data_IF_884579529703
#
_entry.id   IF_884579529703
#
_cell.length_a   1.000
_cell.length_b   1.000
_cell.length_c   1.000
_cell.angle_alpha   90.00
_cell.angle_beta   90.00
_cell.angle_gamma   90.00
#
_symmetry.space_group_name_H-M   'P 1'
#
loop_
_entity.id
_entity.type
_entity.pdbx_description
1 polymer ?
#
# COMPACT_ATOMS: atom_id res chain seq x y z
N UNK A 1 -43.81 -33.30 -19.38
CA UNK A 1 -42.98 -32.07 -19.60
C UNK A 1 -41.51 -32.65 -19.20
N UNK A 2 -41.24 -33.02 -20.44
CA UNK A 2 -39.52 -33.57 -20.86
C UNK A 2 -38.61 -32.60 -21.50
N UNK A 3 -37.31 -33.31 -21.08
CA UNK A 3 -36.40 -32.82 -21.04
C UNK A 3 -35.55 -32.42 -22.43
N UNK A 4 -36.30 -31.66 -23.37
CA UNK A 4 -36.03 -31.26 -24.94
C UNK A 4 -36.81 -30.73 -25.60
N UNK A 5 -36.53 -28.57 -25.11
CA UNK A 5 -36.55 -27.86 -26.19
C UNK A 5 -36.02 -26.70 -25.14
N UNK A 6 -35.22 -25.97 -25.74
CA UNK A 6 -34.72 -24.90 -25.53
C UNK A 6 -33.21 -24.43 -26.04
N UNK A 7 -32.50 -25.29 -26.91
CA UNK A 7 -31.59 -25.11 -28.21
C UNK A 7 -32.28 -24.47 -29.18
N UNK A 8 -32.13 -23.44 -29.79
CA UNK A 8 -32.51 -22.86 -31.14
C UNK A 8 -33.59 -22.33 -30.90
N UNK A 9 -33.22 -20.33 -30.76
CA UNK A 9 -33.53 -19.47 -31.49
C UNK A 9 -32.32 -17.96 -31.85
N UNK A 10 -31.19 -18.88 -32.65
CA UNK A 10 -31.08 -17.88 -33.49
C UNK A 10 -30.41 -16.32 -32.82
N UNK A 11 -29.68 -15.61 -33.24
CA UNK A 11 -28.74 -15.73 -34.29
C UNK A 11 -28.26 -13.94 -34.50
N UNK A 12 -27.41 -13.62 -35.15
CA UNK A 12 -27.07 -12.73 -35.49
C UNK A 12 -26.75 -10.55 -34.60
N UNK A 13 -25.83 -10.30 -34.13
CA UNK A 13 -25.08 -9.27 -34.23
C UNK A 13 -23.25 -9.43 -33.80
N UNK A 14 -22.77 -9.83 -35.22
CA UNK A 14 -21.41 -9.76 -35.17
C UNK A 14 -20.69 -8.41 -35.59
N UNK A 15 -20.03 -7.23 -34.78
CA UNK A 15 -19.62 -6.54 -35.55
C UNK A 15 -18.50 -5.84 -34.25
N UNK A 16 -17.09 -6.26 -34.26
CA UNK A 16 -15.74 -5.38 -34.21
C UNK A 16 -15.65 -4.93 -33.00
N UNK A 17 -14.49 -5.55 -32.51
CA UNK A 17 -13.26 -5.43 -31.71
C UNK A 17 -12.18 -4.49 -32.21
N UNK A 18 -12.49 -3.10 -31.93
CA UNK A 18 -10.55 -2.65 -31.93
C UNK A 18 -9.79 -3.21 -31.22
N UNK A 19 -8.69 -3.78 -31.10
CA UNK A 19 -7.29 -3.93 -30.33
C UNK A 19 -6.81 -2.19 -29.99
N UNK A 20 -6.42 -2.21 -29.28
CA UNK A 20 -5.42 -1.56 -28.30
C UNK A 20 -5.66 -0.23 -27.63
N UNK A 21 -5.60 -0.81 -26.52
CA UNK A 21 -4.85 0.32 -25.57
C UNK A 21 -3.58 -0.33 -24.29
N UNK A 22 -2.43 -0.56 -24.24
CA UNK A 22 -1.48 -1.02 -23.40
C UNK A 22 -2.16 -0.20 -21.76
N UNK A 23 -2.37 -1.24 -20.92
CA UNK A 23 -2.04 -0.66 -19.54
C UNK A 23 -0.88 -0.68 -19.29
N UNK A 24 -0.60 0.91 -19.29
CA UNK A 24 0.76 1.48 -18.60
C UNK A 24 0.91 1.23 -17.36
N UNK A 25 1.64 0.61 -16.40
CA UNK A 25 1.58 0.31 -15.14
C UNK A 25 3.10 1.69 -14.91
N UNK A 26 2.29 3.29 -15.10
CA UNK A 26 3.20 3.92 -14.75
C UNK A 26 3.46 4.62 -13.37
N UNK A 27 4.49 4.28 -13.08
CA UNK A 27 5.46 4.38 -11.61
C UNK A 27 4.89 6.45 -11.32
N UNK A 28 4.73 6.84 -10.78
CA UNK A 28 4.91 8.56 -10.54
C UNK A 28 6.42 8.87 -10.80
N UNK A 29 6.41 9.78 -11.84
CA UNK A 29 8.16 10.59 -12.12
C UNK A 29 8.24 11.51 -10.76
N UNK A 30 9.02 11.12 -9.41
CA UNK A 30 9.38 12.03 -8.86
C UNK A 30 10.02 13.43 -9.19
N UNK A 31 9.44 14.37 -9.02
CA UNK A 31 9.66 15.92 -9.36
C UNK A 31 11.22 15.96 -8.05
N UNK A 32 11.88 15.42 -8.65
CA UNK A 32 13.60 15.69 -7.74
C UNK A 32 13.87 17.47 -7.89
N UNK A 33 13.35 18.17 -7.02
CA UNK A 33 13.73 19.27 -6.43
C UNK A 33 15.01 19.20 -5.86
N UNK A 34 16.35 19.06 -6.52
CA UNK A 34 17.66 19.58 -6.21
C UNK A 34 17.91 20.52 -5.71
N UNK A 35 18.23 20.82 -4.10
CA UNK A 35 18.87 22.13 -4.06
C UNK A 35 20.67 22.39 -4.25
N UNK A 36 20.97 23.68 -4.93
CA UNK A 36 21.74 23.87 -5.85
C UNK A 36 23.48 24.13 -4.63
N UNK A 37 24.77 23.57 -5.34
CA UNK A 37 25.97 23.70 -4.78
C UNK A 37 26.96 23.56 -6.59
N UNK A 38 27.43 24.28 -6.38
CA UNK A 38 28.73 24.60 -7.03
C UNK A 38 29.41 23.55 -7.59
N UNK A 39 29.71 23.62 -8.90
CA UNK A 39 30.55 23.22 -10.03
C UNK A 39 31.94 24.44 -9.86
N UNK A 40 32.72 23.48 -9.32
CA UNK A 40 34.73 23.78 -9.52
C UNK A 40 35.02 22.88 -10.18
N UNK A 41 35.74 22.91 -11.68
CA UNK A 41 36.72 22.66 -12.30
C UNK A 41 37.40 21.85 -12.48
N UNK A 42 38.44 21.64 -13.57
CA UNK A 42 39.11 21.02 -14.07
C UNK A 42 39.40 19.43 -14.17
N UNK A 43 39.87 18.93 -15.36
CA UNK A 43 40.83 19.62 -16.75
C UNK A 43 41.17 18.03 -17.80
N UNK A 44 41.13 18.10 -18.36
CA UNK A 44 41.59 16.97 -19.21
C UNK A 44 43.14 16.92 -19.58
N UNK A 45 43.96 16.66 -20.80
CA UNK A 45 43.42 14.67 -21.35
C UNK A 45 44.69 14.26 -21.28
N UNK A 46 44.88 13.47 -22.29
CA UNK A 46 45.94 12.46 -23.30
C UNK A 46 45.81 10.87 -22.66
N UNK A 47 46.22 10.09 -23.44
CA UNK A 47 46.42 10.00 -25.13
C UNK A 47 46.94 8.59 -25.31
N UNK A 48 47.18 8.01 -26.84
CA UNK A 48 48.26 7.12 -27.12
C UNK A 48 47.46 6.21 -27.57
N UNK A 49 48.23 5.75 -29.10
CA UNK A 49 47.77 4.67 -30.89
C UNK A 49 48.61 3.76 -30.09
N UNK A 50 48.04 2.64 -30.43
CA UNK A 50 49.22 1.76 -32.03
C UNK A 50 49.00 0.41 -31.77
N UNK A 51 48.56 -0.10 -32.75
CA UNK A 51 49.19 -1.52 -33.51
C UNK A 51 49.74 -2.75 -32.70
N UNK A 52 49.08 -4.32 -33.16
CA UNK A 52 49.29 -4.85 -34.39
C UNK A 52 49.85 -5.94 -34.04
N UNK A 53 49.54 -6.79 -34.97
CA UNK A 53 51.01 -8.50 -35.06
C UNK A 53 49.75 -10.02 -34.69
N UNK A 54 49.78 -10.63 -35.84
CA UNK A 54 49.15 -11.75 -35.78
C UNK A 54 50.34 -13.03 -35.69
N UNK A 55 49.84 -13.86 -35.66
CA UNK A 55 50.48 -15.54 -35.67
C UNK A 55 50.73 -15.95 -34.69
N UNK A 56 50.28 -17.47 -34.24
CA UNK A 56 49.91 -18.31 -35.61
C UNK A 56 50.93 -19.87 -34.84
N UNK A 57 49.78 -20.89 -34.72
CA UNK A 57 50.50 -22.40 -34.66
C UNK A 57 50.45 -23.09 -33.85
N UNK A 58 49.79 -24.33 -33.20
CA UNK A 58 49.99 -25.79 -33.26
C UNK A 58 49.83 -25.68 -31.44
N UNK A 59 49.02 -26.54 -31.22
CA UNK A 59 48.55 -28.52 -30.42
C UNK A 59 49.70 -28.42 -29.51
N UNK A 60 49.23 -29.07 -28.46
CA UNK A 60 49.47 -30.44 -27.61
C UNK A 60 49.98 -30.02 -26.30
N UNK A 61 49.15 -30.10 -25.19
CA UNK A 61 49.94 -30.29 -23.74
C UNK A 61 48.59 -30.29 -23.11
N UNK A 62 47.59 -31.57 -22.78
CA UNK A 62 47.09 -31.75 -21.84
C UNK A 62 47.27 -31.96 -20.85
N UNK A 63 47.53 -30.67 -20.10
CA UNK A 63 47.52 -30.88 -18.41
C UNK A 63 46.01 -30.50 -18.00
N UNK A 64 45.86 -31.69 -17.42
CA UNK A 64 44.15 -31.85 -16.43
C UNK A 64 44.45 -30.77 -15.55
N UNK A 65 44.27 -29.25 -15.83
CA UNK A 65 43.86 -28.55 -14.57
C UNK A 65 42.66 -29.19 -13.88
N UNK A 66 43.15 -29.36 -12.47
CA UNK A 66 41.72 -29.87 -11.49
C UNK A 66 40.97 -28.25 -11.81
N UNK A 67 40.07 -28.68 -12.13
CA UNK A 67 38.78 -27.72 -11.89
C UNK A 67 39.26 -27.03 -10.80
N UNK A 68 39.62 -26.48 -10.03
CA UNK A 68 38.97 -25.82 -8.60
C UNK A 68 37.10 -26.04 -8.57
N UNK A 69 37.18 -26.30 -8.09
CA UNK A 69 35.57 -26.68 -7.62
C UNK A 69 35.12 -25.26 -7.11
N UNK A 70 34.31 -24.66 -7.94
CA UNK A 70 33.86 -23.15 -7.30
C UNK A 70 33.59 -23.35 -5.58
N UNK A 71 33.95 -21.77 -5.10
CA UNK A 71 33.65 -22.42 -3.61
C UNK A 71 32.22 -22.73 -2.92
N UNK A 72 31.82 -23.97 -2.43
CA UNK A 72 29.92 -24.22 -2.58
C UNK A 72 29.70 -22.64 -2.28
N UNK A 73 28.17 -22.37 -3.17
CA UNK A 73 27.47 -21.07 -2.86
C UNK A 73 27.39 -20.68 -1.19
N UNK A 74 27.03 -19.39 -0.91
CA UNK A 74 27.18 -19.38 0.21
C UNK A 74 25.46 -19.38 0.53
N UNK A 75 24.88 -19.30 1.32
CA UNK A 75 23.67 -19.32 2.30
C UNK A 75 22.97 -17.97 1.33
N UNK A 76 21.44 -18.62 1.01
CA UNK A 76 20.71 -18.07 0.28
C UNK A 76 20.41 -16.28 1.08
N UNK A 77 20.56 -15.49 0.05
CA UNK A 77 20.57 -14.03 0.54
C UNK A 77 18.94 -13.73 -0.11
N UNK A 78 18.85 -12.10 0.43
CA UNK A 78 17.67 -11.49 0.60
C UNK A 78 17.79 -10.74 -0.99
N UNK A 79 16.68 -10.73 -1.88
CA UNK A 79 16.66 -10.32 -3.00
C UNK A 79 15.60 -8.92 -3.03
N UNK A 80 15.72 -8.17 -3.61
CA UNK A 80 14.91 -7.00 -3.79
C UNK A 80 13.43 -7.81 -4.64
N UNK A 81 12.64 -7.45 -3.98
CA UNK A 81 10.94 -7.45 -4.02
C UNK A 81 10.19 -6.46 -3.49
N UNK A 82 9.01 -5.92 -5.17
CA UNK A 82 8.22 -5.06 -5.25
C UNK A 82 6.80 -5.13 -4.62
N UNK A 83 6.49 -4.40 -3.50
CA UNK A 83 5.27 -4.82 -3.29
C UNK A 83 4.18 -4.36 -4.04
N UNK A 84 2.98 -4.70 -4.56
CA UNK A 84 1.65 -4.12 -5.31
C UNK A 84 0.70 -4.66 -4.50
N UNK A 85 -0.13 -3.29 -4.68
CA UNK A 85 -1.54 -3.48 -3.78
C UNK A 85 -2.15 -5.17 -3.89
N UNK A 86 -2.82 -5.53 -3.44
CA UNK A 86 -3.00 -5.11 -1.53
C UNK A 86 -1.87 -5.06 -0.64
N UNK A 87 -0.79 -5.63 -1.29
CA UNK A 87 0.68 -5.78 -0.67
C UNK A 87 1.02 -4.40 0.12
N UNK A 88 1.34 -4.76 1.63
CA UNK A 88 2.16 -3.49 2.43
C UNK A 88 3.41 -3.65 2.13
N UNK A 89 4.65 -2.72 2.08
CA UNK A 89 6.03 -3.04 3.10
C UNK A 89 6.06 -3.12 4.59
N UNK A 90 6.91 -4.23 4.89
CA UNK A 90 6.88 -4.52 5.91
C UNK A 90 8.58 -4.25 6.07
N UNK A 91 9.43 -3.26 6.28
CA UNK A 91 11.14 -3.83 5.83
C UNK A 91 11.16 -4.09 4.70
N UNK A 92 12.19 -5.40 4.23
CA UNK A 92 12.27 -5.81 3.09
C UNK A 92 11.20 -7.38 2.83
N UNK A 93 10.19 -7.15 3.01
CA UNK A 93 9.12 -8.01 2.59
C UNK A 93 7.85 -7.64 2.66
N UNK A 94 7.06 -8.21 1.51
CA UNK A 94 5.49 -7.80 1.15
C UNK A 94 4.83 -8.62 2.04
N UNK A 95 3.59 -7.79 2.97
CA UNK A 95 2.78 -8.19 4.05
C UNK A 95 1.34 -8.19 3.50
N UNK A 96 0.17 -8.97 3.48
CA UNK A 96 -1.06 -8.52 3.68
C UNK A 96 -1.68 -8.97 5.05
N UNK A 97 -1.96 -8.18 5.57
CA UNK A 97 -2.93 -7.88 6.80
C UNK A 97 -3.87 -8.81 6.57
N UNK A 98 -4.55 -10.03 7.66
CA UNK A 98 -5.44 -10.02 8.05
C UNK A 98 -6.18 -9.87 9.49
N UNK A 99 -7.00 -9.93 10.21
CA UNK A 99 -7.69 -9.52 11.53
C UNK A 99 -6.44 -10.52 12.60
N UNK A 100 -6.32 -11.51 12.16
CA UNK A 100 -5.77 -13.00 11.91
C UNK A 100 -5.21 -13.55 11.96
N UNK A 101 -4.44 -12.95 10.84
CA UNK A 101 -3.62 -13.71 9.92
C UNK A 101 -2.47 -12.90 9.16
N UNK A 102 -1.31 -12.72 8.79
CA UNK A 102 -0.47 -12.30 7.50
C UNK A 102 -0.16 -13.20 6.51
N UNK A 103 -0.18 -12.19 5.23
CA UNK A 103 0.42 -13.43 4.01
C UNK A 103 1.85 -12.72 4.07
N UNK A 104 2.73 -13.56 3.68
CA UNK A 104 3.91 -12.82 4.00
C UNK A 104 4.66 -13.18 2.63
N UNK A 105 5.40 -12.26 1.82
CA UNK A 105 6.20 -12.78 0.07
C UNK A 105 7.65 -12.05 0.58
N UNK A 106 8.17 -12.65 0.16
CA UNK A 106 9.91 -11.98 -0.22
C UNK A 106 10.54 -12.38 -1.03
N UNK A 107 11.22 -12.31 -1.59
CA UNK A 107 12.59 -12.70 -2.51
C UNK A 107 13.59 -13.54 -1.96
N UNK A 108 14.14 -14.08 -2.54
CA UNK A 108 15.83 -15.04 -2.25
C UNK A 108 16.31 -14.87 -3.95
N UNK A 109 18.02 -15.13 -3.63
CA UNK A 109 18.77 -14.92 -4.51
C UNK A 109 18.52 -16.24 -5.39
N UNK A 110 18.18 -17.20 -4.92
CA UNK A 110 18.19 -19.05 -5.09
C UNK A 110 17.10 -19.56 -4.46
N UNK A 111 16.41 -20.19 -5.02
CA UNK A 111 15.86 -21.13 -4.27
C UNK A 111 15.73 -22.02 -3.48
N UNK A 112 15.09 -21.77 -1.84
CA UNK A 112 15.02 -22.08 -0.87
C UNK A 112 14.00 -22.59 0.30
N UNK A 113 13.26 -23.04 0.76
CA UNK A 113 12.44 -23.09 1.17
C UNK A 113 12.31 -21.78 2.45
N UNK A 114 11.06 -21.32 2.07
CA UNK A 114 10.86 -20.11 2.76
C UNK A 114 10.60 -20.03 3.76
N UNK A 115 10.85 -19.86 4.92
CA UNK A 115 10.22 -19.72 6.32
C UNK A 115 9.95 -18.08 6.81
N UNK A 116 8.78 -18.29 7.78
CA UNK A 116 8.35 -17.18 8.56
C UNK A 116 8.09 -17.49 9.62
N UNK A 117 8.56 -16.90 10.59
CA UNK A 117 8.28 -16.78 12.22
C UNK A 117 7.58 -15.45 12.88
N UNK A 118 6.49 -15.63 13.14
CA UNK A 118 6.20 -14.53 14.51
C UNK A 118 5.62 -15.02 15.70
N UNK A 119 6.25 -14.12 16.76
CA UNK A 119 6.35 -14.18 18.20
C UNK A 119 5.40 -13.34 18.40
N UNK A 120 4.46 -14.00 19.20
CA UNK A 120 3.31 -13.50 19.81
C UNK A 120 3.07 -13.44 21.96
N UNK A 121 2.31 -12.95 22.30
CA UNK A 121 2.46 -13.14 23.55
C UNK A 121 2.37 -14.73 23.97
N UNK A 122 1.00 -14.87 23.66
CA UNK A 122 1.13 -16.72 23.95
C UNK A 122 1.53 -17.52 23.35
N UNK A 123 1.98 -17.43 22.01
CA UNK A 123 2.80 -18.40 21.51
C UNK A 123 3.58 -17.86 20.32
N UNK A 124 4.46 -18.89 19.75
CA UNK A 124 4.93 -18.55 18.42
C UNK A 124 4.05 -18.75 17.21
N UNK A 125 3.96 -18.11 15.88
CA UNK A 125 3.82 -18.75 15.06
C UNK A 125 4.73 -18.80 13.83
N UNK A 126 4.25 -20.09 13.31
CA UNK A 126 6.01 -20.75 12.33
C UNK A 126 5.33 -21.29 11.14
N UNK A 127 5.73 -21.07 10.02
CA UNK A 127 5.29 -21.65 8.71
C UNK A 127 6.27 -21.63 7.52
N UNK A 128 6.13 -22.77 6.88
CA UNK A 128 7.34 -22.74 5.56
C UNK A 128 6.49 -23.22 4.57
N UNK A 129 7.38 -22.70 3.23
CA UNK A 129 6.68 -23.11 2.31
C UNK A 129 6.86 -24.51 1.53
N UNK A 130 6.03 -24.98 0.95
CA UNK A 130 5.88 -26.54 0.65
C UNK A 130 7.16 -26.95 -0.47
N UNK A 131 7.58 -26.24 -0.77
CA UNK A 131 8.72 -26.53 -1.98
C UNK A 131 10.08 -25.10 -1.57
N UNK A 132 11.05 -25.64 -2.53
CA UNK A 132 11.88 -24.66 -2.39
C UNK A 132 11.65 -23.37 -3.84
N UNK A 133 11.85 -22.36 -3.27
CA UNK A 133 11.45 -20.91 -4.02
C UNK A 133 12.37 -19.59 -4.30
N UNK A 134 11.99 -19.03 -5.32
CA UNK A 134 13.04 -17.87 -5.24
C UNK A 134 12.36 -16.84 -5.05
N UNK A 135 10.47 -17.15 -4.46
CA UNK A 135 9.60 -15.72 -4.23
C UNK A 135 8.74 -16.75 -3.38
N UNK A 136 8.86 -16.63 -1.73
CA UNK A 136 8.63 -17.58 -1.14
C UNK A 136 7.01 -16.72 -0.27
N UNK A 137 5.98 -17.20 -0.33
CA UNK A 137 4.45 -16.97 0.51
C UNK A 137 4.34 -17.81 1.13
N UNK A 138 4.16 -17.54 2.38
CA UNK A 138 3.62 -18.16 3.57
C UNK A 138 2.00 -16.96 4.06
N UNK A 139 0.95 -18.12 4.52
CA UNK A 139 0.01 -17.43 5.46
C UNK A 139 0.25 -17.75 6.79
N UNK A 140 0.93 -17.21 7.53
CA UNK A 140 1.02 -17.25 9.22
C UNK A 140 -0.66 -16.85 9.52
N UNK A 141 -1.55 -18.05 10.32
CA UNK A 141 -2.42 -18.19 11.00
C UNK A 141 -2.75 -18.01 12.33
N UNK A 142 -3.89 -17.93 13.16
CA UNK A 142 -4.19 -17.38 14.60
C UNK A 142 -3.01 -16.77 15.71
N UNK A 143 -2.75 -15.25 14.39
CA UNK A 143 -2.27 -14.07 15.22
C UNK A 143 -3.52 -13.92 16.11
N UNK A 144 -2.66 -13.58 17.04
CA UNK A 144 -3.60 -12.77 18.10
C UNK A 144 -4.10 -11.13 17.48
N UNK A 145 -5.06 -10.44 17.37
CA UNK A 145 -5.36 -9.80 16.98
C UNK A 145 -5.08 -8.40 17.79
N UNK A 146 -4.77 -7.18 17.38
CA UNK A 146 -4.84 -6.07 17.50
C UNK A 146 -3.08 -5.92 18.40
N UNK A 147 -2.22 -6.74 18.62
CA UNK A 147 -0.98 -6.48 18.90
C UNK A 147 0.20 -6.72 17.90
N UNK A 148 1.26 -6.02 18.18
CA UNK A 148 2.46 -6.18 17.55
C UNK A 148 3.45 -7.46 17.72
N UNK A 149 3.58 -8.40 16.68
CA UNK A 149 4.01 -9.32 16.22
C UNK A 149 5.41 -8.67 15.89
N UNK A 150 6.33 -9.37 16.62
CA UNK A 150 8.20 -9.44 16.14
C UNK A 150 8.47 -10.72 15.34
N UNK A 151 8.76 -10.36 13.89
CA UNK A 151 8.88 -11.44 13.00
C UNK A 151 10.30 -11.31 12.46
N UNK A 152 10.35 -12.94 11.97
CA UNK A 152 11.21 -13.12 10.82
C UNK A 152 11.21 -13.71 9.34
N UNK A 153 11.60 -13.80 7.93
CA UNK A 153 12.13 -14.42 7.48
C UNK A 153 13.17 -15.56 7.43
N UNK A 154 13.37 -16.47 7.00
CA UNK A 154 14.35 -17.09 6.80
C UNK A 154 14.49 -18.34 5.92
N UNK A 155 15.77 -18.28 4.74
CA UNK A 155 15.50 -19.32 4.40
C UNK A 155 16.59 -20.80 4.89
N UNK A 156 15.16 -21.79 4.45
CA UNK A 156 16.13 -22.94 5.05
C UNK A 156 16.79 -23.90 3.61
N UNK A 157 17.53 -24.74 3.95
CA UNK A 157 18.20 -25.33 2.99
C UNK A 157 18.90 -26.69 4.00
N UNK A 158 19.36 -27.64 3.48
CA UNK A 158 20.15 -29.08 4.07
C UNK A 158 21.07 -28.66 5.20
N UNK A 159 21.73 -27.68 5.00
CA UNK A 159 23.01 -27.02 5.93
C UNK A 159 22.17 -26.24 7.20
N UNK A 160 21.10 -25.77 6.62
CA UNK A 160 20.38 -25.55 7.99
C UNK A 160 19.20 -24.01 7.84
N UNK A 161 19.24 -23.29 8.37
CA UNK A 161 18.72 -22.01 8.73
C UNK A 161 18.98 -20.92 8.79
N UNK A 162 18.97 -19.93 7.37
CA UNK A 162 19.17 -18.53 7.66
C UNK A 162 18.92 -17.52 7.68
N UNK A 163 18.52 -16.59 8.61
CA UNK A 163 17.71 -15.52 8.55
C UNK A 163 18.01 -14.46 8.05
N UNK A 164 16.84 -13.84 7.07
CA UNK A 164 17.13 -13.27 6.17
C UNK A 164 16.61 -11.80 6.29
N UNK A 165 15.43 -11.46 7.37
CA UNK A 165 14.75 -10.27 7.63
C UNK A 165 14.08 -10.68 8.98
N UNK A 166 13.99 -9.12 9.65
CA UNK A 166 13.06 -9.30 10.83
C UNK A 166 12.42 -8.17 10.15
N UNK A 167 11.07 -8.04 10.74
CA UNK A 167 9.97 -7.06 10.40
C UNK A 167 9.03 -6.97 11.96
N UNK A 168 7.93 -6.39 12.07
CA UNK A 168 7.07 -6.18 12.73
C UNK A 168 5.65 -6.17 12.09
N UNK A 169 4.81 -6.35 12.43
CA UNK A 169 3.22 -6.88 12.11
C UNK A 169 2.16 -6.44 12.75
N UNK A 170 1.29 -5.73 12.70
CA UNK A 170 0.29 -5.46 13.93
C UNK A 170 -1.62 -5.88 13.04
N UNK A 171 -1.86 -7.04 13.23
CA UNK A 171 -2.59 -7.19 13.18
C UNK A 171 -3.86 -6.93 13.52
N UNK A 172 -5.13 -6.21 12.73
CA UNK A 172 -6.04 -5.61 13.18
C UNK A 172 -6.92 -6.64 14.41
N UNK A 173 -7.88 -6.04 14.79
CA UNK A 173 -8.90 -6.36 15.61
C UNK A 173 -9.71 -7.50 14.67
N UNK A 174 -10.61 -8.29 14.92
CA UNK A 174 -11.77 -9.19 14.86
C UNK A 174 -12.95 -8.00 15.29
N UNK A 175 -12.91 -6.84 15.49
CA UNK A 175 -13.59 -6.07 15.69
C UNK A 175 -13.68 -5.26 14.85
N UNK A 176 -14.44 -3.83 14.54
CA UNK A 176 -14.50 -3.01 13.67
C UNK A 176 -13.29 -2.65 13.99
N UNK A 177 -12.83 -2.12 12.05
CA UNK A 177 -11.46 -1.30 12.28
C UNK A 177 -11.87 -0.14 11.02
N UNK A 178 -11.50 1.09 12.18
CA UNK A 178 -11.97 2.52 11.28
C UNK A 178 -10.46 2.98 10.81
N UNK A 179 -10.23 3.40 9.56
CA UNK A 179 -9.56 3.91 9.04
C UNK A 179 -9.69 5.40 8.51
N UNK A 180 -8.87 6.45 8.60
CA UNK A 180 -8.72 7.33 8.24
C UNK A 180 -8.37 7.15 6.16
N UNK A 181 -8.93 7.14 5.10
CA UNK A 181 -8.32 6.70 3.78
C UNK A 181 -8.13 7.81 3.22
N UNK A 182 -8.53 9.19 3.14
CA UNK A 182 -8.49 10.27 1.83
C UNK A 182 -8.90 11.40 2.88
N UNK A 183 -7.97 12.68 2.63
CA UNK A 183 -8.45 13.82 3.35
C UNK A 183 -8.15 14.72 1.95
N UNK A 184 -9.63 15.48 1.65
CA UNK A 184 -9.19 16.46 0.18
C UNK A 184 -9.89 17.80 1.50
N UNK A 185 -8.56 18.86 1.16
CA UNK A 185 -8.57 20.52 2.54
C UNK A 185 -8.12 21.27 1.48
N UNK A 186 -8.07 21.03 0.45
CA UNK A 186 -8.46 21.87 -0.55
C UNK A 186 -8.90 21.80 -1.82
N UNK A 187 -10.14 21.98 -1.81
CA UNK A 187 -11.05 21.00 -3.29
C UNK A 187 -11.09 22.77 -4.14
N UNK A 188 -11.66 22.58 -5.51
CA UNK A 188 -11.04 23.14 -6.77
C UNK A 188 -12.69 24.16 -6.45
N UNK A 189 -13.52 23.78 -6.13
CA UNK A 189 -14.66 24.38 -5.84
C UNK A 189 -14.76 25.44 -4.56
N UNK A 190 -16.20 25.86 -3.99
CA UNK A 190 -16.68 26.01 -3.01
C UNK A 190 -15.85 26.04 -1.98
N UNK A 191 -14.76 26.87 -0.86
CA UNK A 191 -14.25 26.37 0.24
C UNK A 191 -15.52 26.99 1.41
N UNK A 192 -15.54 26.85 2.29
CA UNK A 192 -15.31 25.02 3.00
C UNK A 192 -15.98 23.78 2.72
N UNK A 193 -17.13 24.05 1.74
CA UNK A 193 -18.12 23.14 1.32
C UNK A 193 -18.17 21.89 1.03
N UNK A 194 -16.50 21.82 0.05
CA UNK A 194 -16.62 20.79 -0.71
C UNK A 194 -15.43 19.98 -0.25
N UNK A 195 -14.69 20.20 0.74
CA UNK A 195 -13.70 19.76 1.82
C UNK A 195 -14.43 18.08 2.16
N UNK A 196 -13.48 16.66 2.13
CA UNK A 196 -14.03 16.06 2.86
C UNK A 196 -13.04 14.93 3.68
N UNK A 197 -13.21 14.63 4.50
CA UNK A 197 -12.35 13.20 5.42
C UNK A 197 -13.29 11.95 4.47
N UNK A 198 -12.43 11.03 4.50
CA UNK A 198 -13.09 9.52 3.83
C UNK A 198 -12.56 8.57 5.13
N UNK A 199 -13.58 8.00 5.32
CA UNK A 199 -13.15 6.86 6.77
C UNK A 199 -14.11 5.72 5.96
N UNK A 200 -13.06 4.26 5.81
CA UNK A 200 -13.71 2.93 6.05
C UNK A 200 -13.22 2.21 7.22
N UNK A 201 -14.39 1.25 6.62
CA UNK A 201 -14.73 -0.02 8.01
C UNK A 201 -13.34 -1.00 7.16
N UNK A 202 -12.39 -1.26 7.40
CA UNK A 202 -11.21 -2.32 6.98
C UNK A 202 -11.43 -3.30 7.92
N UNK A 203 -11.79 -3.47 9.10
CA UNK A 203 -12.20 -4.65 9.71
C UNK A 203 -13.47 -5.93 9.00
N UNK A 204 -13.63 -6.68 10.17
CA UNK A 204 -14.80 -7.93 9.77
C UNK A 204 -16.01 -7.53 10.62
N UNK A 205 -16.62 -6.55 11.28
CA UNK A 205 -17.73 -6.22 12.06
C UNK A 205 -17.95 -5.25 11.73
N UNK A 206 -19.28 -4.90 11.86
CA UNK A 206 -20.26 -3.72 11.68
C UNK A 206 -19.61 -2.59 12.96
N UNK A 207 -18.74 -1.31 12.48
CA UNK A 207 -18.26 0.02 13.23
C UNK A 207 -19.55 0.82 13.78
N UNK A 208 -20.04 0.80 15.08
CA UNK A 208 -20.62 1.82 15.76
C UNK A 208 -19.96 3.61 16.11
N UNK A 209 -20.03 4.40 14.75
CA UNK A 209 -19.28 5.78 14.98
C UNK A 209 -20.56 6.17 15.57
N UNK A 210 -21.59 6.27 16.21
CA UNK A 210 -22.26 7.31 16.86
C UNK A 210 -21.07 7.92 18.36
N UNK A 211 -21.33 9.33 18.01
CA UNK A 211 -20.48 9.95 18.84
C UNK A 211 -18.80 10.16 19.28
N UNK A 212 -18.78 9.35 18.43
CA UNK A 212 -17.01 9.80 17.46
C UNK A 212 -17.12 11.29 17.06
N UNK A 213 -16.04 11.65 17.23
CA UNK A 213 -15.48 12.77 16.71
C UNK A 213 -14.01 13.17 15.87
N UNK A 214 -14.63 14.05 14.65
CA UNK A 214 -13.29 14.53 14.13
C UNK A 214 -12.73 15.79 14.40
N UNK A 215 -11.73 15.30 14.71
CA UNK A 215 -11.23 16.69 15.26
C UNK A 215 -9.73 17.24 14.44
N UNK A 216 -9.48 18.48 14.24
CA UNK A 216 -8.06 19.03 13.92
C UNK A 216 -7.67 19.60 15.02
N UNK A 217 -6.58 20.37 15.13
CA UNK A 217 -5.78 21.51 16.58
C UNK A 217 -6.76 22.52 17.13
N UNK A 218 -7.75 22.74 16.23
CA UNK A 218 -8.52 23.61 16.67
C UNK A 218 -9.68 23.32 16.92
N UNK A 219 -10.40 21.91 16.94
CA UNK A 219 -11.03 21.63 17.59
C UNK A 219 -11.86 20.96 16.78
N UNK A 220 -13.27 19.61 16.80
CA UNK A 220 -13.93 18.51 16.46
C UNK A 220 -15.48 19.06 16.17
N UNK A 221 -15.85 17.98 15.10
CA UNK A 221 -17.46 17.80 15.27
C UNK A 221 -17.62 16.57 15.62
N UNK A 222 -18.80 16.22 16.20
CA UNK A 222 -19.31 15.21 16.36
C UNK A 222 -20.36 14.15 15.42
N UNK A 223 -19.58 12.88 15.12
CA UNK A 223 -20.22 12.31 14.60
C UNK A 223 -21.85 12.23 14.83
N UNK A 224 -23.14 11.94 14.17
CA UNK A 224 -23.88 11.88 14.17
C UNK A 224 -24.80 10.70 14.82
N UNK A 225 -25.74 10.46 15.72
CA UNK A 225 -26.30 9.40 15.90
C UNK A 225 -26.66 7.77 14.76
N UNK A 226 -26.88 6.74 14.91
CA UNK A 226 -26.68 6.33 14.10
C UNK A 226 -25.76 6.02 12.60
N UNK A 227 -24.76 6.77 13.05
CA UNK A 227 -23.23 6.54 11.86
C UNK A 227 -22.59 4.96 12.27
N UNK A 228 -23.01 4.40 11.23
CA UNK A 228 -22.03 3.05 11.54
C UNK A 228 -21.83 2.41 10.06
N UNK A 229 -20.70 1.48 10.32
CA UNK A 229 -20.40 1.59 8.79
C UNK A 229 -20.12 -0.11 8.90
N UNK A 230 -20.80 -0.97 7.94
CA UNK A 230 -20.44 -1.91 7.77
C UNK A 230 -18.96 -2.58 7.22
N UNK A 231 -18.50 -4.07 7.08
CA UNK A 231 -17.46 -4.28 6.53
C UNK A 231 -17.09 -3.74 5.24
N UNK A 232 -16.08 -3.03 5.09
CA UNK A 232 -15.75 -2.79 3.71
C UNK A 232 -16.48 -1.37 3.46
N UNK A 233 -17.16 -0.87 3.90
CA UNK A 233 -18.40 0.06 4.10
C UNK A 233 -17.63 1.89 4.05
N UNK A 234 -17.29 2.03 3.15
CA UNK A 234 -16.83 3.62 2.91
C UNK A 234 -17.56 5.16 3.71
N UNK A 235 -17.43 6.27 4.45
CA UNK A 235 -18.26 7.13 4.62
C UNK A 235 -17.32 8.17 4.46
N UNK A 236 -18.01 9.15 3.86
CA UNK A 236 -17.47 10.75 3.61
C UNK A 236 -18.43 11.21 4.66
N UNK A 237 -17.22 12.18 5.38
CA UNK A 237 -17.30 13.19 6.54
C UNK A 237 -17.56 14.37 6.14
N UNK A 238 -18.37 15.06 5.79
CA UNK A 238 -18.05 16.18 5.33
C UNK A 238 -19.20 17.16 5.62
N UNK A 239 -19.28 18.66 5.40
CA UNK A 239 -20.18 20.19 5.93
C UNK A 239 -21.35 19.75 5.14
N UNK A 240 -22.39 20.46 5.93
CA UNK A 240 -23.80 20.21 5.35
C UNK A 240 -23.67 20.90 3.62
N UNK A 241 -23.25 21.79 3.20
CA UNK A 241 -22.98 22.12 1.90
C UNK A 241 -22.69 21.08 1.03
N UNK A 242 -21.95 20.29 1.42
CA UNK A 242 -21.15 19.48 0.26
C UNK A 242 -22.18 18.80 -0.81
N UNK A 243 -21.69 19.25 -1.89
CA UNK A 243 -22.66 18.64 -2.96
C UNK A 243 -21.98 17.24 -3.70
N UNK A 244 -22.25 16.45 -3.62
CA UNK A 244 -21.74 15.01 -4.25
C UNK A 244 -21.39 14.88 -5.63
N UNK A 245 -22.67 16.22 -6.26
CA UNK A 245 -22.08 15.75 -7.76
C UNK A 245 -21.76 17.39 -8.36
N UNK A 246 -21.03 18.07 -7.57
CA UNK A 246 -20.42 19.47 -7.60
C UNK A 246 -19.38 20.02 -8.75
N UNK A 247 -20.56 20.64 -9.98
CA UNK A 247 -19.65 21.00 -11.27
C UNK A 247 -18.28 21.35 -11.08
N UNK A 248 -17.34 21.14 -11.50
CA UNK A 248 -15.92 20.59 -11.58
C UNK A 248 -15.17 20.27 -10.42
N UNK A 249 -16.00 19.30 -9.49
CA UNK A 249 -15.80 18.57 -8.60
C UNK A 249 -15.40 16.67 -8.89
N UNK A 250 -14.65 16.37 -8.27
CA UNK A 250 -14.88 14.71 -8.63
C UNK A 250 -15.99 14.70 -7.69
N UNK A 251 -17.23 13.50 -8.43
CA UNK A 251 -18.27 13.12 -7.76
C UNK A 251 -17.69 12.00 -6.52
N UNK A 252 -18.77 11.75 -5.70
CA UNK A 252 -18.46 11.21 -5.15
C UNK A 252 -19.52 9.54 -5.31
N UNK A 253 -18.56 8.39 -4.56
CA UNK A 253 -18.86 7.07 -5.89
C UNK A 253 -20.69 7.12 -4.78
N UNK A 254 -21.45 6.25 -6.02
CA UNK A 254 -23.00 6.24 -5.96
C UNK A 254 -23.39 5.59 -4.55
N UNK A 255 -22.38 4.61 -3.92
CA UNK A 255 -22.67 3.87 -2.38
C UNK A 255 -21.72 4.59 -1.55
N UNK A 256 -21.55 5.61 -1.79
CA UNK A 256 -20.20 6.05 -0.42
C UNK A 256 -21.32 6.60 0.27
N UNK A 257 -21.13 6.35 1.61
CA UNK A 257 -22.24 6.79 2.48
C UNK A 257 -22.10 8.49 3.26
N UNK A 258 -22.65 9.40 2.69
CA UNK A 258 -22.16 10.93 3.02
C UNK A 258 -22.82 11.42 4.40
N UNK A 259 -21.96 11.49 5.82
CA UNK A 259 -22.24 11.38 6.92
C UNK A 259 -22.01 13.39 6.80
N UNK A 260 -22.90 14.07 6.95
CA UNK A 260 -23.26 15.41 7.07
C UNK A 260 -23.02 15.81 8.75
N UNK A 261 -21.66 16.74 8.67
CA UNK A 261 -21.39 16.89 10.72
C UNK A 261 -22.55 18.29 11.30
N UNK A 262 -23.38 18.70 10.45
CA UNK A 262 -23.88 20.55 11.22
C UNK A 262 -23.03 20.97 10.76
N UNK A 263 -21.90 21.72 10.74
CA UNK A 263 -20.75 22.34 10.42
C UNK A 263 -19.69 21.69 9.16
N UNK A 264 -18.56 22.81 8.90
CA UNK A 264 -17.35 22.70 8.30
C UNK A 264 -16.91 21.60 8.92
N UNK A 265 -15.61 20.63 8.84
CA UNK A 265 -14.38 19.86 8.59
C UNK A 265 -13.69 21.03 9.60
N UNK A 266 -13.75 20.89 10.90
CA UNK A 266 -13.00 21.70 11.68
C UNK A 266 -13.47 23.36 11.75
N UNK A 267 -13.42 24.22 13.01
CA UNK A 267 -13.82 25.30 12.98
C UNK A 267 -14.20 26.55 11.82
N UNK A 268 -13.40 26.34 11.02
CA UNK A 268 -13.95 27.21 9.91
C UNK A 268 -13.40 26.52 8.31
N UNK A 269 -13.35 25.11 8.26
CA UNK A 269 -12.49 24.61 7.32
C UNK A 269 -11.34 23.82 7.56
N UNK A 270 -11.12 22.44 7.19
CA UNK A 270 -9.71 22.12 6.56
C UNK A 270 -9.02 23.39 6.42
N UNK A 271 -7.26 23.74 6.56
CA UNK A 271 -6.30 24.43 6.54
C UNK A 271 -5.80 23.44 5.18
N UNK A 272 -6.02 24.46 4.08
CA UNK A 272 -5.04 24.39 2.51
C UNK A 272 -3.54 24.61 2.64
N UNK A 273 -2.80 24.86 4.02
CA UNK A 273 -1.81 24.63 4.00
C UNK A 273 -1.55 23.33 5.05
N UNK A 274 -2.22 22.73 5.16
CA UNK A 274 -1.58 21.63 5.43
C UNK A 274 -2.15 21.64 7.28
N UNK A 275 -3.10 20.54 7.94
CA UNK A 275 -3.55 20.35 9.17
C UNK A 275 -3.61 19.14 9.29
N UNK A 276 -3.00 18.32 10.80
CA UNK A 276 -3.72 17.35 11.64
C UNK A 276 -4.67 17.25 11.61
N UNK A 277 -5.51 15.53 11.28
CA UNK A 277 -6.97 15.32 11.33
C UNK A 277 -6.84 14.15 11.85
N UNK A 278 -7.50 13.79 12.81
CA UNK A 278 -7.74 13.04 13.98
C UNK A 278 -8.93 12.22 14.12
N UNK A 279 -9.21 11.06 13.73
CA UNK A 279 -10.43 10.53 14.54
C UNK A 279 -10.81 10.03 16.14
N UNK A 280 -11.40 10.87 16.68
CA UNK A 280 -11.89 10.09 18.16
C UNK A 280 -13.01 9.37 18.29
N UNK A 281 -12.74 8.45 19.13
CA UNK A 281 -13.76 7.60 20.13
C UNK A 281 -14.64 8.54 20.84
N UNK A 282 -15.86 7.79 21.53
CA UNK A 282 -16.28 8.21 22.47
C UNK A 282 -15.77 8.84 23.68
N UNK A 283 -14.64 8.29 23.84
CA UNK A 283 -13.59 8.36 25.30
C UNK A 283 -13.07 8.70 24.99
N UNK A 284 -12.57 9.59 23.67
CA UNK A 284 -11.08 10.31 23.13
C UNK A 284 -10.29 9.87 22.73
N UNK A 285 -10.25 8.78 22.74
CA UNK A 285 -8.86 8.17 21.91
C UNK A 285 -9.14 8.16 20.70
N UNK A 286 -7.83 8.41 20.22
CA UNK A 286 -7.08 8.06 18.71
C UNK A 286 -7.15 6.76 18.19
N UNK A 287 -8.42 6.74 17.04
CA UNK A 287 -8.59 5.41 16.71
C UNK A 287 -8.21 5.56 15.26
N UNK A 288 -8.08 6.77 14.44
CA UNK A 288 -7.18 6.62 13.43
C UNK A 288 -6.29 8.35 13.04
N UNK A 289 -5.48 8.32 12.36
CA UNK A 289 -5.36 10.56 11.73
C UNK A 289 -4.31 10.29 10.74
N UNK A 290 -4.09 11.28 10.44
CA UNK A 290 -3.85 11.91 9.17
C UNK A 290 -2.43 13.24 9.89
N UNK A 291 -1.35 12.38 10.14
CA UNK A 291 -0.48 13.76 10.86
C UNK A 291 0.04 14.79 9.89
N UNK A 292 -0.34 15.24 8.63
CA UNK A 292 -0.15 16.61 8.00
C UNK A 292 1.09 16.35 7.65
N UNK A 293 1.44 15.19 6.96
CA UNK A 293 3.24 14.95 6.51
C UNK A 293 3.27 15.53 5.53
N UNK A 294 2.43 15.81 4.81
CA UNK A 294 2.70 16.17 3.21
C UNK A 294 2.57 18.00 3.32
N UNK A 295 2.07 18.82 4.22
CA UNK A 295 1.57 20.22 4.15
C UNK A 295 0.80 20.37 3.38
N UNK A 296 1.05 21.77 2.29
CA UNK A 296 0.32 22.03 2.07
C UNK A 296 -0.44 21.72 0.54
N UNK A 297 -1.25 21.90 0.72
CA UNK A 297 -2.48 20.95 -0.76
C UNK A 297 -2.52 22.07 -1.62
N UNK A 298 -2.04 21.55 -3.09
CA UNK A 298 -2.53 22.40 -4.28
C UNK A 298 -4.14 22.13 -4.44
N UNK A 299 -4.86 22.85 -4.97
CA UNK A 299 -6.06 22.92 -5.25
C UNK A 299 -6.75 21.39 -6.44
N UNK A 300 -7.51 20.84 -5.55
CA UNK A 300 -8.09 19.55 -5.66
C UNK A 300 -7.17 18.08 -5.86
N UNK A 301 -6.55 18.46 -4.91
CA UNK A 301 -5.41 17.56 -4.87
C UNK A 301 -5.77 17.23 -3.10
N UNK A 302 -6.06 15.88 -2.81
CA UNK A 302 -6.19 15.30 -1.56
C UNK A 302 -5.04 14.34 -1.36
N UNK A 303 -5.02 13.84 0.01
CA UNK A 303 -3.91 12.96 0.18
C UNK A 303 -4.20 11.40 0.88
N UNK A 304 -3.91 10.74 0.37
CA UNK A 304 -4.53 8.97 0.40
C UNK A 304 -3.53 8.24 1.54
N UNK A 305 -4.27 7.46 2.15
CA UNK A 305 -3.48 6.50 2.28
C UNK A 305 -3.31 5.09 1.86
N UNK A 306 -1.61 4.82 1.79
CA UNK A 306 -1.48 3.62 0.19
C UNK A 306 -0.61 2.52 0.89
N UNK A 307 -0.76 1.40 1.37
CA UNK A 307 -2.48 1.04 1.23
C UNK A 307 -3.24 1.45 2.04
N UNK A 308 -4.47 1.30 2.25
CA UNK A 308 -5.32 1.91 3.47
C UNK A 308 -5.09 1.31 4.64
N UNK A 309 -4.72 -0.05 4.48
CA UNK A 309 -4.86 -1.14 5.39
C UNK A 309 -3.09 -0.71 6.19
N UNK A 310 -2.15 0.05 5.85
CA UNK A 310 -0.88 0.41 6.38
C UNK A 310 -1.44 0.58 7.81
N UNK A 311 -0.37 0.54 9.06
CA UNK A 311 -0.35 0.60 9.81
C UNK A 311 -0.39 2.52 10.82
N UNK A 312 -0.73 2.37 11.68
CA UNK A 312 -1.37 4.06 12.22
C UNK A 312 -0.41 4.63 12.05
N UNK A 313 0.86 4.09 12.71
CA UNK A 313 2.07 4.47 13.33
C UNK A 313 3.17 4.47 12.14
N UNK A 314 2.76 4.44 11.03
CA UNK A 314 3.56 4.43 9.03
C UNK A 314 3.02 6.00 8.96
N UNK A 315 3.58 7.04 9.20
CA UNK A 315 3.32 8.42 8.74
C UNK A 315 3.43 8.19 7.09
N UNK A 316 4.78 7.39 6.66
CA UNK A 316 4.74 7.21 5.16
C UNK A 316 3.80 6.69 4.59
N UNK A 317 2.93 6.19 5.26
CA UNK A 317 1.98 5.71 4.38
C UNK A 317 1.22 6.21 3.58
N UNK A 318 0.76 7.75 3.75
CA UNK A 318 0.40 8.88 3.55
C UNK A 318 0.96 9.49 2.06
N UNK A 319 0.19 9.61 0.73
CA UNK A 319 0.86 10.35 0.03
C UNK A 319 -0.10 11.32 -0.82
N UNK A 320 0.33 11.84 -2.12
CA UNK A 320 -0.71 12.64 -2.48
C UNK A 320 -1.98 11.86 -3.69
N UNK A 321 -3.21 11.69 -3.56
CA UNK A 321 -3.76 11.00 -4.64
C UNK A 321 -2.81 10.92 -6.52
N UNK A 322 -3.42 10.15 -6.95
CA UNK A 322 -3.34 9.89 -8.04
C UNK A 322 -3.59 11.15 -9.62
N UNK A 323 -3.08 10.48 -10.81
CA UNK A 323 -3.34 11.51 -11.81
C UNK A 323 -4.87 11.54 -11.99
N UNK A 324 -5.90 10.73 -11.08
CA UNK A 324 -7.10 10.94 -11.76
C UNK A 324 -7.89 11.55 -10.91
N UNK A 325 -6.90 12.04 -9.70
CA UNK A 325 -7.40 13.25 -8.61
C UNK A 325 -8.24 12.55 -7.21
N UNK A 326 -9.04 13.01 -6.58
CA UNK A 326 -9.78 12.41 -5.38
C UNK A 326 -10.67 11.61 -5.58
N UNK A 327 -10.83 10.46 -5.09
CA UNK A 327 -11.43 9.51 -5.00
C UNK A 327 -12.91 9.13 -3.87
N UNK A 328 -13.52 10.30 -3.72
CA UNK A 328 -14.76 10.71 -2.99
C UNK A 328 -15.27 9.19 -2.79
N UNK A 329 -15.44 8.76 -1.56
CA UNK A 329 -16.13 7.47 -1.03
C UNK A 329 -16.12 6.20 -1.69
N UNK A 330 -14.65 6.00 -2.51
CA UNK A 330 -13.78 5.03 -2.97
C UNK A 330 -12.61 4.60 -2.56
N UNK A 331 -12.19 3.55 -2.19
CA UNK A 331 -11.20 3.29 -1.45
C UNK A 331 -10.54 3.23 -2.80
N UNK A 332 -8.64 3.96 -2.68
CA UNK A 332 -8.14 3.67 -4.00
C UNK A 332 -7.29 2.20 -3.61
N UNK A 333 -7.17 1.67 -4.81
CA UNK A 333 -6.65 0.00 -4.61
C UNK A 333 -4.84 0.42 -4.37
#
# INVERSE_FOLDING_TARGET
MTRTDLRERAVQALALVPLGMLVAALTCPATDLEPPWNDAGSGGPSGGREAGGAGGGDAAGGTFEETEEAPPPGPPALAAVRCSAPEITAGAVCVVLGARSATVRWRTDRAAFGRAECRQPSATVRVETPSATTDPRVVLASLEPAVRHECVVAAATEDGETPLAAFALETHGTGPWVALTEVLANPVGVEPAQEFVELANLGAEPADLSGWSLSDESGGAVLPPGTALDPGEVALLVADAYDPDAPGEHAAALDARIVRLGRSLGVQGLRNSGEAVFLLDPSGAVVSSYPNRLGAFADGVSVVRLPPQAPEADEGAWTTCGPGGPTPGSIEP
#
